data_IF_737253669612
#
_entry.id   IF_737253669612
#
_cell.length_a   1.000
_cell.length_b   1.000
_cell.length_c   1.000
_cell.angle_alpha   90.00
_cell.angle_beta   90.00
_cell.angle_gamma   90.00
#
_symmetry.space_group_name_H-M   'P 1'
#
loop_
_entity.id
_entity.type
_entity.pdbx_description
1 polymer ?
#
# COMPACT_ATOMS: atom_id res chain seq x y z
N UNK A 1 8.70 -14.62 -17.85
CA UNK A 1 9.84 -13.93 -17.70
C UNK A 1 10.11 -13.35 -16.54
N UNK A 2 11.43 -13.54 -16.00
CA UNK A 2 11.86 -13.00 -14.24
C UNK A 2 12.03 -11.80 -14.86
N UNK A 3 11.36 -10.55 -14.00
CA UNK A 3 12.27 -9.02 -14.88
C UNK A 3 13.34 -8.80 -13.87
N UNK A 4 14.28 -7.76 -14.39
CA UNK A 4 15.23 -7.57 -13.86
C UNK A 4 15.38 -6.42 -13.30
N UNK A 5 15.12 -6.64 -12.05
CA UNK A 5 14.88 -5.30 -10.75
C UNK A 5 15.81 -4.69 -10.73
N UNK A 6 17.25 -4.53 -11.48
CA UNK A 6 18.62 -3.81 -11.24
C UNK A 6 17.87 -2.60 -12.42
N UNK A 7 16.98 -2.55 -13.05
CA UNK A 7 16.82 -1.19 -14.27
C UNK A 7 16.04 -0.26 -13.83
N UNK A 8 15.44 -0.28 -12.64
CA UNK A 8 13.95 0.89 -12.17
C UNK A 8 14.38 1.82 -11.30
N UNK A 9 15.55 1.80 -10.33
CA UNK A 9 16.07 2.94 -9.64
C UNK A 9 17.49 3.33 -10.06
N UNK A 10 17.69 4.45 -10.54
CA UNK A 10 19.08 4.75 -11.41
C UNK A 10 19.22 5.85 -9.82
N UNK A 11 19.74 5.15 -9.29
CA UNK A 11 21.11 5.50 -7.64
C UNK A 11 19.77 5.61 -6.69
N UNK A 12 20.12 4.31 -5.83
CA UNK A 12 20.29 3.94 -4.32
C UNK A 12 19.62 4.78 -3.28
N UNK A 13 17.74 4.64 -3.28
CA UNK A 13 17.03 5.17 -2.27
C UNK A 13 17.15 3.98 -2.10
N UNK A 14 17.01 3.48 -0.31
CA UNK A 14 17.18 2.18 0.45
C UNK A 14 15.87 2.11 0.66
N UNK A 15 14.53 3.23 0.35
CA UNK A 15 13.07 3.44 0.79
C UNK A 15 13.19 4.00 2.10
N UNK A 16 14.24 4.85 2.56
CA UNK A 16 14.11 5.79 4.11
C UNK A 16 13.42 7.09 4.17
N UNK A 17 12.79 7.09 2.47
CA UNK A 17 12.06 8.71 2.58
C UNK A 17 11.27 8.48 1.53
N UNK A 18 9.88 9.14 1.67
CA UNK A 18 8.67 9.21 0.46
C UNK A 18 8.86 9.96 -0.51
N UNK A 19 9.85 9.16 -1.32
CA UNK A 19 10.31 10.63 -2.57
C UNK A 19 8.96 10.68 -3.68
N UNK A 20 8.82 9.36 -4.11
CA UNK A 20 7.70 9.60 -4.99
C UNK A 20 6.27 8.77 -4.86
N UNK A 21 5.99 8.13 -3.51
CA UNK A 21 5.46 6.88 -3.05
C UNK A 21 5.94 6.21 -1.48
N UNK A 22 4.66 6.19 -0.76
CA UNK A 22 5.18 5.49 0.12
C UNK A 22 4.07 4.11 0.82
N UNK A 23 4.47 3.16 0.99
CA UNK A 23 3.73 2.13 1.79
C UNK A 23 4.02 2.44 3.36
N UNK A 24 2.41 2.55 4.30
CA UNK A 24 1.64 2.89 5.23
C UNK A 24 1.18 1.40 5.97
N UNK A 25 1.79 1.06 7.08
CA UNK A 25 0.97 -0.29 7.86
C UNK A 25 0.29 -0.07 8.61
N UNK A 26 -0.49 -1.23 8.56
CA UNK A 26 -1.48 -1.75 9.71
C UNK A 26 -1.42 -3.12 9.99
N UNK A 27 -2.21 -3.07 10.99
CA UNK A 27 -2.55 -4.68 11.39
C UNK A 27 -4.21 -4.78 11.04
N UNK A 28 -4.90 -5.73 11.56
CA UNK A 28 -6.12 -6.29 11.38
C UNK A 28 -7.00 -4.98 12.70
N UNK A 29 -6.66 -5.14 13.77
CA UNK A 29 -6.93 -4.02 14.66
C UNK A 29 -7.19 -2.68 14.46
N UNK A 30 -6.42 -2.59 13.83
CA UNK A 30 -6.22 -0.58 12.66
C UNK A 30 -6.63 -0.52 11.09
N UNK A 31 -6.98 -1.80 10.71
CA UNK A 31 -6.99 -1.68 9.28
C UNK A 31 -8.44 -1.17 9.15
N UNK A 32 -9.91 -1.19 9.99
CA UNK A 32 -11.00 -0.92 9.73
C UNK A 32 -11.17 0.57 9.66
N UNK A 33 -10.07 1.07 10.93
CA UNK A 33 -10.77 2.38 11.23
C UNK A 33 -9.55 3.40 10.17
N UNK A 34 -8.48 2.73 9.69
CA UNK A 34 -7.57 3.42 8.50
C UNK A 34 -8.77 3.95 7.32
N UNK A 35 -9.55 2.99 7.18
CA UNK A 35 -10.15 3.24 6.08
C UNK A 35 -11.83 4.10 6.13
N UNK A 36 -12.14 4.04 7.47
CA UNK A 36 -13.61 4.70 8.09
C UNK A 36 -12.98 6.26 8.30
N UNK A 37 -11.69 6.24 8.92
CA UNK A 37 -11.37 8.27 8.96
C UNK A 37 -10.72 8.45 7.64
N UNK A 38 -10.24 7.48 6.70
CA UNK A 38 -9.27 7.63 5.83
C UNK A 38 -8.25 7.94 5.63
N UNK A 39 -7.45 7.91 6.86
CA UNK A 39 -6.18 8.09 7.54
C UNK A 39 -5.60 7.16 8.10
N UNK A 40 -4.02 7.42 7.34
CA UNK A 40 -2.89 6.43 7.78
C UNK A 40 -2.13 7.19 8.92
N UNK A 41 -1.67 6.33 9.91
CA UNK A 41 -1.04 6.56 11.49
C UNK A 41 -0.09 4.90 11.45
N UNK A 42 1.20 5.93 11.67
CA UNK A 42 2.47 5.12 12.12
C UNK A 42 2.75 5.67 13.74
N UNK A 43 3.81 5.14 14.20
CA UNK A 43 4.35 5.07 15.35
C UNK A 43 5.03 6.45 15.63
N UNK A 44 5.27 7.22 16.76
CA UNK A 44 6.20 8.26 16.33
C UNK A 44 7.61 8.21 15.89
N UNK A 45 8.18 7.55 15.97
CA UNK A 45 9.46 6.82 15.53
C UNK A 45 9.91 7.34 14.35
N UNK A 46 8.03 6.91 13.41
CA UNK A 46 8.14 7.42 12.20
C UNK A 46 7.98 8.90 11.34
N UNK A 47 8.16 9.89 12.79
CA UNK A 47 7.59 11.18 12.54
C UNK A 47 8.21 11.60 11.39
N UNK A 48 9.58 11.81 11.38
CA UNK A 48 10.65 12.07 10.73
C UNK A 48 10.48 11.61 8.89
N UNK A 49 9.88 10.35 8.87
CA UNK A 49 9.30 10.13 7.65
C UNK A 49 7.80 10.52 7.65
N UNK A 50 7.24 10.72 7.75
CA UNK A 50 5.80 11.01 7.90
C UNK A 50 5.92 12.34 7.40
N UNK A 51 6.80 13.67 8.21
CA UNK A 51 6.99 14.80 7.47
C UNK A 51 7.10 14.98 6.01
N UNK A 52 8.27 14.20 5.81
CA UNK A 52 8.07 14.38 4.28
C UNK A 52 7.43 14.07 3.40
N UNK A 53 6.38 13.14 3.49
CA UNK A 53 5.08 12.53 2.59
C UNK A 53 4.27 14.02 2.54
N UNK A 54 3.93 14.32 1.29
CA UNK A 54 3.59 15.50 0.70
C UNK A 54 1.95 15.71 0.15
N UNK A 55 1.41 16.22 0.39
CA UNK A 55 -0.22 16.06 -0.45
C UNK A 55 -0.36 16.17 -1.80
N UNK A 56 -1.11 15.02 -2.29
CA UNK A 56 -0.82 14.31 -3.84
C UNK A 56 0.40 13.15 -3.82
N UNK A 57 1.10 12.71 -2.90
CA UNK A 57 1.72 12.05 -3.20
C UNK A 57 0.59 10.35 -2.98
N UNK A 58 0.86 9.07 -4.03
CA UNK A 58 0.63 7.98 -3.95
C UNK A 58 1.06 7.12 -2.96
N UNK A 59 -0.17 6.82 -2.36
CA UNK A 59 0.03 5.81 -0.49
C UNK A 59 -0.56 4.59 -0.99
N UNK A 60 -0.04 3.65 -0.66
CA UNK A 60 -0.18 2.31 -0.12
C UNK A 60 -0.38 2.00 1.23
N UNK A 61 -1.27 1.03 1.55
CA UNK A 61 -1.32 0.15 2.70
C UNK A 61 -0.77 -1.20 2.65
N UNK A 62 0.10 -1.44 3.70
CA UNK A 62 0.20 -2.90 3.80
C UNK A 62 0.01 -3.52 5.58
N UNK A 63 -0.98 -4.40 5.48
CA UNK A 63 -1.78 -4.71 6.44
C UNK A 63 -0.56 -6.62 6.69
N UNK A 64 0.12 -6.16 7.73
CA UNK A 64 1.18 -7.37 8.24
C UNK A 64 1.08 -8.78 8.68
N UNK A 65 -0.11 -8.89 9.06
CA UNK A 65 -0.16 -10.14 9.44
C UNK A 65 -1.00 -10.71 8.67
N UNK A 66 -1.58 -10.54 7.49
CA UNK A 66 -2.32 -11.24 6.32
C UNK A 66 -0.99 -10.69 5.05
N UNK A 67 -0.29 -10.07 5.42
CA UNK A 67 0.90 -9.47 4.36
C UNK A 67 0.37 -9.24 2.75
N UNK A 68 -0.79 -8.55 3.45
CA UNK A 68 -1.55 -7.65 1.49
C UNK A 68 -1.40 -6.28 1.89
N UNK A 69 -1.35 -6.27 0.81
CA UNK A 69 -0.69 -4.37 0.26
C UNK A 69 -2.28 -4.24 -0.53
N UNK A 70 -3.05 -2.74 0.25
CA UNK A 70 -4.27 -2.35 -0.43
C UNK A 70 -4.20 -1.09 -1.04
N UNK A 71 -4.55 -1.01 -2.12
CA UNK A 71 -5.45 0.22 -2.58
C UNK A 71 -4.42 0.86 -3.18
N UNK A 72 -4.98 2.00 -4.02
CA UNK A 72 -4.15 3.25 -4.64
C UNK A 72 -4.66 4.62 -3.74
N UNK A 73 -3.64 4.80 -3.04
CA UNK A 73 -4.76 6.02 -2.19
C UNK A 73 -3.67 7.50 -2.82
N UNK A 74 -3.81 8.56 -2.71
CA UNK A 74 -3.61 9.92 -2.49
C UNK A 74 -3.68 10.32 -1.28
N UNK A 75 -2.52 11.07 -0.65
CA UNK A 75 -2.27 12.13 0.42
C UNK A 75 -2.94 13.15 0.21
N UNK A 76 -4.29 13.78 0.78
CA UNK A 76 -4.90 14.99 0.52
C UNK A 76 -4.20 15.71 1.71
N UNK A 77 -3.47 16.10 2.61
CA UNK A 77 -2.80 16.59 3.27
C UNK A 77 -1.19 16.25 3.69
N UNK A 78 -0.24 16.96 3.93
CA UNK A 78 0.81 16.61 4.29
C UNK A 78 0.94 16.22 5.12
N UNK A 79 1.98 15.37 5.88
CA UNK A 79 2.20 14.16 6.88
C UNK A 79 2.83 15.08 7.98
N UNK A 80 1.87 14.73 9.27
CA UNK A 80 2.14 15.64 10.35
C UNK A 80 1.32 14.92 11.67
N UNK A 81 2.01 15.59 12.51
CA UNK A 81 1.23 14.75 13.96
C UNK A 81 -0.22 14.86 14.47
N UNK A 82 -0.52 13.51 14.85
CA UNK A 82 -2.01 14.08 15.69
C UNK A 82 -3.25 14.81 14.76
N UNK A 83 -3.03 14.58 13.57
CA UNK A 83 -3.89 15.39 12.64
C UNK A 83 -5.41 14.74 13.21
N UNK A 84 -5.47 13.82 13.09
CA UNK A 84 -6.97 13.02 13.91
C UNK A 84 -6.22 12.86 15.61
N UNK A 85 -6.55 13.98 16.18
CA UNK A 85 -6.25 13.25 17.91
C UNK A 85 -7.00 11.81 18.51
N UNK A 86 -6.61 11.05 18.83
CA UNK A 86 -6.94 9.71 19.79
C UNK A 86 -7.04 8.85 18.91
N UNK A 87 -6.35 9.10 17.06
CA UNK A 87 -7.17 7.83 16.09
C UNK A 87 -6.60 6.46 17.14
N UNK A 88 -6.92 5.67 16.76
CA UNK A 88 -6.77 4.19 16.92
C UNK A 88 -6.68 3.43 18.53
N UNK A 89 -7.24 5.04 19.12
CA UNK A 89 -7.51 4.29 20.65
C UNK A 89 -7.77 3.10 21.18
N UNK A 90 -8.34 2.36 20.55
CA UNK A 90 -9.25 1.11 20.24
C UNK A 90 -7.77 -0.03 20.15
N UNK A 91 -6.65 0.21 20.10
CA UNK A 91 -6.09 -0.68 19.66
C UNK A 91 -4.89 -0.84 20.78
N UNK A 92 -5.11 0.17 21.57
CA UNK A 92 -4.04 0.23 23.02
C UNK A 92 -3.00 0.61 22.76
N UNK A 93 -2.39 1.72 21.39
CA UNK A 93 -0.97 1.81 20.96
C UNK A 93 -1.27 2.89 20.06
N UNK A 94 -0.52 4.33 20.15
CA UNK A 94 -0.44 5.23 19.37
C UNK A 94 0.39 5.31 18.11
N UNK A 95 -0.42 6.15 17.40
CA UNK A 95 -0.21 6.28 15.70
C UNK A 95 -0.15 7.79 15.70
N UNK A 96 0.94 8.68 16.06
CA UNK A 96 0.87 9.85 16.16
C UNK A 96 1.22 10.64 14.80
N UNK A 97 1.83 9.79 14.41
CA UNK A 97 2.47 9.99 12.57
C UNK A 97 1.22 10.03 11.60
N UNK A 98 0.71 10.84 11.08
CA UNK A 98 -0.48 10.79 10.71
C UNK A 98 -0.47 11.54 9.10
N UNK A 99 -0.98 10.76 8.13
CA UNK A 99 -1.52 11.66 6.74
C UNK A 99 -2.91 11.11 6.62
N UNK A 100 -3.95 11.94 5.93
CA UNK A 100 -4.87 11.53 5.51
C UNK A 100 -4.47 11.35 3.98
N UNK A 101 -5.89 10.38 3.31
CA UNK A 101 -6.00 10.30 2.04
C UNK A 101 -7.34 10.35 1.84
N UNK A 102 -7.38 10.10 0.57
CA UNK A 102 -8.54 9.55 -0.49
C UNK A 102 -8.35 8.39 -1.29
N UNK A 103 -9.19 7.67 -1.83
CA UNK A 103 -9.16 6.29 -2.52
C UNK A 103 -8.49 6.77 -3.66
N UNK A 104 -7.84 6.09 -4.80
CA UNK A 104 -7.87 6.45 -6.07
C UNK A 104 -8.46 5.29 -6.67
N UNK A 105 -8.72 4.32 -6.34
CA UNK A 105 -8.93 2.85 -6.86
C UNK A 105 -9.28 1.79 -5.79
N UNK A 106 -9.80 1.29 -6.06
CA UNK A 106 -11.12 0.34 -4.93
C UNK A 106 -10.47 -1.02 -5.83
N UNK A 107 -10.09 -2.27 -4.66
CA UNK A 107 -9.43 -3.33 -5.35
C UNK A 107 -8.91 -4.65 -4.48
N UNK A 108 -9.31 -5.55 -4.68
CA UNK A 108 -8.73 -6.75 -4.15
C UNK A 108 -7.39 -6.47 -3.61
N UNK A 109 -7.10 -7.10 -2.48
CA UNK A 109 -5.83 -6.18 -2.07
C UNK A 109 -4.71 -7.26 -3.05
N UNK A 110 -3.27 -6.87 -2.54
CA UNK A 110 -2.45 -8.45 -3.52
C UNK A 110 -1.56 -9.00 -2.30
N UNK A 111 -1.48 -10.28 -2.58
CA UNK A 111 -0.29 -11.18 -1.23
C UNK A 111 0.75 -10.10 -1.62
N UNK A 112 1.92 -10.17 -0.90
CA UNK A 112 3.41 -10.01 -0.59
C UNK A 112 4.08 -11.08 -1.83
N UNK A 113 3.81 -12.09 -1.94
CA UNK A 113 4.51 -12.44 -3.03
C UNK A 113 4.12 -11.85 -4.55
N UNK A 114 3.42 -11.20 -4.90
CA UNK A 114 2.75 -10.62 -6.24
C UNK A 114 3.25 -9.26 -6.24
N UNK A 115 3.65 -8.66 -4.86
CA UNK A 115 5.00 -7.18 -5.33
C UNK A 115 6.01 -7.16 -4.57
N UNK A 116 6.77 -8.47 -3.73
CA UNK A 116 7.60 -8.06 -3.29
C UNK A 116 9.41 -7.65 -4.17
N UNK A 117 9.11 -8.86 -4.85
CA UNK A 117 9.91 -8.33 -5.94
C UNK A 117 10.31 -6.51 -6.64
N UNK A 118 9.11 -6.22 -6.39
CA UNK A 118 8.80 -4.81 -7.14
C UNK A 118 9.88 -3.64 -5.82
N UNK A 119 9.76 -4.25 -4.71
CA UNK A 119 10.02 -3.47 -3.67
C UNK A 119 11.41 -4.25 -2.65
N UNK A 120 11.91 -4.87 -3.56
CA UNK A 120 13.27 -6.38 -3.53
C UNK A 120 14.04 -4.91 -2.40
N UNK A 121 14.47 -4.49 -2.87
CA UNK A 121 15.55 -3.48 -2.50
C UNK A 121 15.05 -3.00 -1.54
N UNK A 122 13.90 -2.47 -0.79
CA UNK A 122 13.62 -1.54 0.32
C UNK A 122 13.94 -2.62 1.56
N UNK A 123 13.61 -3.99 1.18
CA UNK A 123 14.40 -5.06 2.69
C UNK A 123 15.42 -4.97 3.25
N UNK A 124 15.32 -4.98 4.68
CA UNK A 124 16.36 -4.61 5.45
C UNK A 124 16.59 -6.06 6.22
N UNK A 125 15.70 -6.76 6.35
CA UNK A 125 15.42 -8.15 6.54
C UNK A 125 14.32 -8.93 5.93
N UNK A 126 14.50 -10.44 6.14
CA UNK A 126 13.64 -11.48 5.35
C UNK A 126 11.53 -10.68 5.63
N UNK A 127 11.40 -10.22 6.70
CA UNK A 127 10.07 -9.54 6.60
C UNK A 127 9.58 -8.15 6.57
N UNK A 128 10.77 -7.44 6.81
CA UNK A 128 10.93 -6.16 6.91
C UNK A 128 11.63 -5.58 5.82
N UNK A 129 10.64 -4.17 5.44
CA UNK A 129 11.29 -3.47 4.47
C UNK A 129 10.93 -1.71 4.73
N UNK A 130 11.66 -0.90 4.04
CA UNK A 130 11.89 0.49 4.33
C UNK A 130 10.48 1.16 3.40
N UNK A 131 9.36 2.03 3.89
CA UNK A 131 8.75 2.41 3.41
C UNK A 131 8.54 3.26 2.13
N UNK A 132 9.60 4.35 1.70
CA UNK A 132 9.78 4.82 0.67
C UNK A 132 9.72 4.20 -0.47
N UNK A 133 8.80 4.44 -1.47
CA UNK A 133 8.67 4.50 -3.03
C UNK A 133 9.80 5.50 -3.54
N UNK A 134 10.54 4.91 -4.93
CA UNK A 134 10.40 5.52 -5.85
C UNK A 134 9.86 5.60 -6.79
N UNK A 135 9.99 6.49 -7.93
CA UNK A 135 8.67 6.82 -8.95
C UNK A 135 8.45 5.38 -9.57
N UNK A 136 9.34 4.51 -9.78
CA UNK A 136 9.23 3.38 -10.76
C UNK A 136 8.62 2.16 -9.56
N UNK A 137 8.66 2.16 -8.58
CA UNK A 137 8.06 0.78 -7.81
C UNK A 137 6.88 1.45 -7.37
N UNK A 138 6.50 2.50 -7.11
CA UNK A 138 4.97 3.77 -6.73
C UNK A 138 4.44 3.11 -8.00
N UNK A 139 4.84 2.87 -9.26
CA UNK A 139 4.26 3.05 -10.57
C UNK A 139 3.93 1.82 -10.56
N UNK A 140 4.94 0.41 -10.35
CA UNK A 140 4.53 -0.79 -10.68
C UNK A 140 3.71 -1.16 -9.89
N UNK A 141 3.94 -0.81 -8.08
CA UNK A 141 2.91 -1.11 -7.21
C UNK A 141 1.46 -1.09 -7.88
N UNK A 142 1.07 0.25 -8.57
CA UNK A 142 0.13 0.48 -9.17
C UNK A 142 -0.52 -0.62 -10.13
N UNK A 143 0.73 -0.73 -11.07
CA UNK A 143 0.47 -1.68 -12.09
C UNK A 143 -0.03 -2.68 -11.69
N UNK A 144 0.52 -3.85 -10.72
CA UNK A 144 0.20 -4.85 -9.95
C UNK A 144 -0.92 -4.77 -9.69
N UNK A 145 -1.30 -3.92 -8.75
CA UNK A 145 -2.97 -3.93 -8.33
C UNK A 145 -3.94 -3.62 -9.60
N UNK A 146 -3.85 -3.25 -9.99
CA UNK A 146 -4.77 -2.97 -11.47
C UNK A 146 -4.72 -4.10 -12.22
N UNK A 147 -3.39 -4.88 -12.26
CA UNK A 147 -3.78 -6.07 -13.00
C UNK A 147 -4.51 -7.34 -12.32
N UNK A 148 -4.35 -7.17 -11.25
CA UNK A 148 -5.20 -8.51 -9.96
C UNK A 148 -6.43 -8.30 -10.21
N UNK A 149 -6.86 -6.77 -10.18
CA UNK A 149 -8.50 -6.58 -10.38
C UNK A 149 -8.65 -7.09 -11.90
N UNK A 150 -7.92 -7.09 -13.06
CA UNK A 150 -8.76 -7.49 -13.99
C UNK A 150 -8.92 -9.17 -14.20
N UNK A 151 -7.98 -9.59 -13.56
CA UNK A 151 -8.27 -11.10 -13.56
C UNK A 151 -8.36 -11.75 -12.65
N UNK A 152 -8.91 -10.45 -11.17
CA UNK A 152 -10.83 -11.43 -10.55
C UNK A 152 -11.60 -10.80 -11.48
N UNK A 153 -11.42 -9.85 -11.98
CA UNK A 153 -12.76 -9.50 -13.09
C UNK A 153 -13.40 -10.60 -14.01
N UNK A 154 -12.22 -11.03 -14.89
CA UNK A 154 -12.21 -12.23 -15.50
C UNK A 154 -12.75 -13.28 -15.08
N UNK A 155 -11.56 -13.87 -14.01
CA UNK A 155 -12.34 -14.65 -13.62
C UNK A 155 -14.03 -14.69 -12.54
N UNK A 156 -14.30 -13.91 -11.93
CA UNK A 156 -15.73 -13.77 -11.44
C UNK A 156 -16.46 -13.92 -12.60
N UNK A 157 -16.74 -13.70 -14.20
CA UNK A 157 -16.85 -13.39 -15.68
C UNK A 157 -16.77 -14.89 -15.69
N UNK A 158 -15.98 -16.03 -16.07
CA UNK A 158 -15.65 -16.94 -16.15
C UNK A 158 -16.57 -17.93 -15.15
N UNK A 159 -16.79 -18.20 -14.33
CA UNK A 159 -17.96 -17.97 -13.44
C UNK A 159 -18.83 -18.01 -13.49
N UNK A 160 -19.31 -16.74 -13.66
CA UNK A 160 -20.81 -16.82 -14.12
C UNK A 160 -20.99 -17.27 -15.36
N UNK A 161 -20.50 -17.08 -16.44
CA UNK A 161 -20.75 -17.87 -17.26
C UNK A 161 -20.73 -19.59 -17.62
N UNK A 162 -19.80 -19.93 -16.53
CA UNK A 162 -20.19 -21.38 -16.07
C UNK A 162 -21.40 -21.94 -15.51
N UNK A 163 -21.95 -20.87 -14.45
CA UNK A 163 -22.78 -20.47 -13.87
C UNK A 163 -24.37 -20.70 -14.47
N UNK A 164 -24.17 -19.61 -15.63
CA UNK A 164 -25.42 -19.43 -16.88
C UNK A 164 -25.82 -20.47 -17.65
N UNK A 165 -24.37 -21.79 -17.62
CA UNK A 165 -24.85 -22.45 -19.12
C UNK A 165 -24.48 -22.34 -20.31
N UNK A 166 -23.84 -20.80 -20.32
CA UNK A 166 -23.53 -20.60 -22.14
C UNK A 166 -22.78 -21.51 -22.64
N UNK A 167 -22.27 -22.79 -21.43
CA UNK A 167 -21.41 -23.52 -22.88
C UNK A 167 -21.63 -24.89 -22.36
N UNK A 168 -22.97 -25.40 -23.02
CA UNK A 168 -23.33 -26.79 -23.43
C UNK A 168 -23.66 -26.74 -24.56
N UNK A 169 -22.00 -27.26 -25.14
CA UNK A 169 -21.92 -28.29 -25.87
C UNK A 169 -21.76 -29.18 -25.27
#
# INVERSE_FOLDING_TARGET
MKMDSRVFCKKKVSGFFPEDGAIFMSNRSTLKECFERSLFGLPDTFSGFVKNVKAGMILFLFEFEERKLYGVFKAITDGGMNIVPHAYASSGKQYPSQVKFTTILHCDPLFEDEFCDVIRDNYFSTYKFNFGLCKDQKVLCGFSIQENMKFHTLFIRREREKESGIFRL
#
